data_IF_008945859782
#
_entry.id   IF_008945859782
#
_cell.length_a   1.000
_cell.length_b   1.000
_cell.length_c   1.000
_cell.angle_alpha   90.00
_cell.angle_beta   90.00
_cell.angle_gamma   90.00
#
_symmetry.space_group_name_H-M   'P 1'
#
loop_
_entity.id
_entity.type
_entity.pdbx_description
1 polymer ?
#
# COMPACT_ATOMS: atom_id res chain seq x y z
N UNK A 1 -53.71 -26.14 29.93
CA UNK A 1 -52.83 -25.72 30.23
C UNK A 1 -51.65 -25.60 29.03
N UNK A 2 -51.50 -25.05 27.99
CA UNK A 2 -50.44 -25.60 26.93
C UNK A 2 -49.07 -24.57 27.00
N UNK A 3 -48.21 -25.06 27.08
CA UNK A 3 -46.73 -24.15 27.40
C UNK A 3 -46.36 -23.73 25.91
N UNK A 4 -46.09 -22.71 25.53
CA UNK A 4 -45.71 -22.15 24.19
C UNK A 4 -44.35 -21.91 24.41
N UNK A 5 -43.30 -23.13 24.30
CA UNK A 5 -41.76 -22.61 24.04
C UNK A 5 -41.25 -21.94 23.27
N UNK A 6 -41.03 -20.62 23.19
CA UNK A 6 -39.96 -19.74 22.19
C UNK A 6 -38.94 -20.58 22.02
N UNK A 7 -38.40 -20.87 20.54
CA UNK A 7 -37.69 -21.15 20.37
C UNK A 7 -36.50 -20.01 19.68
N UNK A 8 -35.56 -19.21 20.40
CA UNK A 8 -34.68 -18.27 20.22
C UNK A 8 -33.95 -18.58 19.45
N UNK A 9 -33.55 -18.41 18.10
CA UNK A 9 -32.97 -18.71 16.94
C UNK A 9 -31.89 -17.49 17.09
N UNK A 10 -30.26 -17.93 17.75
CA UNK A 10 -29.58 -16.96 17.90
C UNK A 10 -28.87 -16.95 15.82
N UNK A 11 -28.97 -15.53 15.59
CA UNK A 11 -28.26 -15.21 14.41
C UNK A 11 -27.22 -15.08 14.55
N UNK A 12 -26.14 -16.06 14.31
CA UNK A 12 -25.00 -15.27 14.65
C UNK A 12 -24.37 -15.23 13.02
N UNK A 13 -24.38 -13.63 13.31
CA UNK A 13 -24.00 -13.04 12.04
C UNK A 13 -21.96 -13.15 12.42
N UNK A 14 -21.62 -14.44 11.35
CA UNK A 14 -20.19 -14.53 10.99
C UNK A 14 -19.50 -12.74 10.89
N UNK A 15 -18.77 -12.36 11.23
CA UNK A 15 -17.63 -11.13 11.18
C UNK A 15 -17.02 -11.89 9.76
N UNK A 16 -17.26 -11.15 8.60
CA UNK A 16 -16.05 -11.57 7.55
C UNK A 16 -15.26 -10.20 7.39
N UNK A 17 -14.21 -10.68 8.52
CA UNK A 17 -13.18 -10.06 8.11
C UNK A 17 -12.28 -9.86 6.86
N UNK A 18 -13.03 -9.08 5.73
CA UNK A 18 -12.68 -8.24 4.68
C UNK A 18 -11.27 -8.32 4.96
N UNK A 19 -10.31 -9.14 4.45
CA UNK A 19 -8.89 -9.28 4.38
C UNK A 19 -8.50 -8.61 2.78
N UNK A 20 -8.07 -7.24 3.22
CA UNK A 20 -7.72 -6.27 1.88
C UNK A 20 -6.58 -5.89 2.06
N UNK A 21 -5.66 -5.44 1.03
CA UNK A 21 -4.67 -5.27 0.60
C UNK A 21 -4.00 -3.95 1.94
N UNK A 22 -3.10 -4.23 2.45
CA UNK A 22 -2.43 -3.29 3.73
C UNK A 22 -1.32 -2.59 3.23
N UNK A 23 -0.98 -1.34 3.62
CA UNK A 23 -0.05 -0.15 3.39
C UNK A 23 0.32 0.00 4.51
N UNK A 24 1.72 -0.14 4.69
CA UNK A 24 2.88 0.22 5.64
C UNK A 24 3.86 0.89 5.44
N UNK A 25 4.63 1.67 6.17
CA UNK A 25 6.20 2.37 5.96
C UNK A 25 7.01 2.52 6.65
N UNK A 26 8.28 2.73 6.62
CA UNK A 26 9.12 3.30 7.45
C UNK A 26 10.66 3.68 7.05
N UNK A 27 11.14 4.44 7.91
CA UNK A 27 12.11 4.82 7.96
C UNK A 27 13.69 3.65 8.64
N UNK A 28 14.16 3.14 8.07
CA UNK A 28 15.64 2.80 8.26
C UNK A 28 15.96 2.97 9.76
N UNK A 29 15.99 2.65 10.92
CA UNK A 29 16.48 2.65 12.12
C UNK A 29 15.79 3.73 12.85
N UNK A 30 14.19 4.27 12.56
CA UNK A 30 13.18 4.77 12.74
C UNK A 30 14.15 6.38 13.48
N UNK A 31 15.05 6.96 12.64
CA UNK A 31 15.84 8.14 12.50
C UNK A 31 16.24 8.62 11.50
N UNK A 32 16.79 9.80 11.22
CA UNK A 32 17.92 10.37 10.59
C UNK A 32 18.33 11.85 11.03
N UNK A 33 19.73 11.52 10.92
CA UNK A 33 20.57 12.68 11.14
C UNK A 33 20.54 14.14 10.66
N UNK A 34 20.62 15.04 11.00
CA UNK A 34 20.58 16.79 10.69
C UNK A 34 21.44 16.35 9.86
N UNK A 35 21.13 17.19 8.83
CA UNK A 35 22.31 17.44 7.28
C UNK A 35 22.30 15.95 6.64
N UNK A 36 21.85 14.99 6.82
CA UNK A 36 22.00 13.34 6.83
C UNK A 36 20.78 13.08 5.49
N UNK A 37 21.16 11.94 5.47
CA UNK A 37 19.72 11.05 4.82
C UNK A 37 19.79 9.69 5.51
N UNK A 38 18.45 9.28 5.38
CA UNK A 38 18.39 7.85 5.57
C UNK A 38 17.37 7.58 4.51
N UNK A 39 17.18 5.83 4.52
CA UNK A 39 16.92 4.50 3.13
C UNK A 39 15.18 4.85 4.45
N UNK A 40 14.13 3.99 3.33
CA UNK A 40 13.35 4.18 3.68
C UNK A 40 12.38 3.26 2.75
N UNK A 41 10.97 2.72 2.97
CA UNK A 41 9.74 2.02 2.03
C UNK A 41 9.04 2.13 2.58
N UNK A 42 7.97 1.82 1.53
CA UNK A 42 6.83 2.00 1.65
C UNK A 42 6.84 0.21 1.25
N UNK A 43 5.55 -0.50 2.12
CA UNK A 43 4.86 -1.97 1.81
C UNK A 43 3.80 -1.82 1.49
N UNK A 44 3.52 -2.16 0.33
CA UNK A 44 2.22 -3.13 0.14
C UNK A 44 2.18 -4.51 0.09
N UNK A 45 1.02 -5.21 1.19
CA UNK A 45 0.96 -6.57 1.23
C UNK A 45 -0.73 -6.97 0.50
N UNK A 46 -0.61 -7.67 -0.70
CA UNK A 46 -1.48 -7.93 -1.40
C UNK A 46 -1.76 -9.62 -0.87
N UNK A 47 -2.91 -9.71 -0.50
CA UNK A 47 -3.50 -11.14 0.19
C UNK A 47 -3.57 -12.10 -0.78
N UNK A 48 -3.36 -13.30 -0.70
CA UNK A 48 -3.29 -14.39 -1.53
C UNK A 48 -4.92 -14.10 -2.57
N UNK A 49 -4.86 -14.95 -3.79
CA UNK A 49 -5.97 -14.79 -4.56
C UNK A 49 -5.98 -13.46 -5.22
N UNK A 50 -5.57 -12.25 -4.88
CA UNK A 50 -5.61 -10.99 -5.84
C UNK A 50 -4.09 -10.32 -5.87
N UNK A 51 -4.26 -9.80 -7.18
CA UNK A 51 -3.04 -8.98 -7.36
C UNK A 51 -3.49 -7.29 -7.68
N UNK A 52 -2.61 -6.73 -7.61
CA UNK A 52 -2.28 -5.35 -8.46
C UNK A 52 -1.75 -4.53 -10.03
N UNK A 53 -2.41 -4.17 -10.37
CA UNK A 53 -1.84 -3.69 -11.58
C UNK A 53 -0.39 -2.90 -11.56
N UNK A 54 0.45 -2.99 -11.65
CA UNK A 54 2.14 -2.64 -11.39
C UNK A 54 2.09 -1.25 -11.98
N UNK A 55 3.10 -0.65 -11.80
CA UNK A 55 3.11 0.74 -12.00
C UNK A 55 3.55 0.80 -13.17
N UNK A 56 3.83 -0.26 -14.38
CA UNK A 56 3.28 -0.07 -15.68
C UNK A 56 2.78 -1.39 -16.15
N UNK A 57 1.66 -1.57 -16.28
CA UNK A 57 0.58 -2.60 -16.51
C UNK A 57 1.28 -2.98 -17.98
N UNK A 58 1.97 -2.30 -19.10
CA UNK A 58 1.32 -2.35 -20.87
C UNK A 58 0.24 -2.70 -21.25
N UNK A 59 -0.62 -2.19 -20.26
CA UNK A 59 -2.43 -2.19 -20.50
C UNK A 59 -2.87 -0.49 -20.71
N UNK A 60 -3.50 -0.27 -21.79
CA UNK A 60 -4.55 1.12 -21.47
C UNK A 60 -5.44 1.29 -20.45
N UNK A 61 -6.21 0.19 -20.44
CA UNK A 61 -7.28 0.36 -19.59
C UNK A 61 -7.26 -0.28 -17.69
N UNK A 62 -6.09 -0.80 -17.93
CA UNK A 62 -5.24 -0.80 -16.39
C UNK A 62 -5.00 0.06 -15.45
N UNK A 63 -5.54 0.63 -15.00
CA UNK A 63 -5.45 1.75 -13.61
C UNK A 63 -3.76 1.52 -12.78
N UNK A 64 -2.30 2.09 -13.08
CA UNK A 64 -1.47 1.33 -12.48
C UNK A 64 -1.18 1.94 -10.94
N UNK A 65 -0.61 1.25 -10.18
CA UNK A 65 -0.20 1.13 -8.45
C UNK A 65 0.57 2.74 -8.96
N UNK A 66 0.30 3.44 -7.96
CA UNK A 66 1.00 4.84 -8.07
C UNK A 66 1.55 5.04 -6.62
N UNK A 67 2.75 5.44 -5.98
CA UNK A 67 3.20 5.53 -4.87
C UNK A 67 3.51 7.36 -4.74
N UNK A 68 2.91 8.39 -3.76
CA UNK A 68 3.30 9.36 -3.28
C UNK A 68 3.67 9.77 -2.03
N UNK A 69 5.16 9.98 -2.02
CA UNK A 69 5.53 10.98 -0.64
C UNK A 69 5.52 12.48 -0.87
N UNK A 70 5.66 13.11 0.48
CA UNK A 70 5.65 14.20 0.57
C UNK A 70 6.30 14.37 2.02
N UNK A 71 6.75 15.43 2.31
CA UNK A 71 7.48 15.94 3.64
C UNK A 71 7.71 17.40 3.82
N UNK A 72 7.32 18.19 4.88
CA UNK A 72 8.09 19.67 5.02
C UNK A 72 8.67 19.69 5.58
N UNK A 73 10.36 20.97 4.55
CA UNK A 73 11.03 20.85 5.02
C UNK A 73 12.02 19.93 4.82
N UNK A 74 11.96 18.61 4.50
CA UNK A 74 12.98 17.56 3.51
C UNK A 74 12.69 17.20 2.04
N UNK A 75 13.71 16.45 1.92
CA UNK A 75 14.15 16.28 0.34
C UNK A 75 13.56 14.65 0.27
N UNK A 76 12.91 14.26 -0.65
CA UNK A 76 12.78 12.52 -1.18
C UNK A 76 12.81 12.17 -1.84
N UNK A 77 13.68 11.27 -2.45
CA UNK A 77 14.04 10.59 -4.03
C UNK A 77 13.62 9.31 -3.59
N UNK A 78 12.92 9.21 -4.73
CA UNK A 78 11.97 8.19 -5.25
C UNK A 78 10.51 8.49 -4.88
N UNK A 79 9.70 7.04 -4.78
CA UNK A 79 10.18 5.53 -4.73
C UNK A 79 10.26 5.24 -6.21
N UNK A 80 11.00 4.00 -5.99
CA UNK A 80 11.66 3.21 -7.02
C UNK A 80 10.64 2.11 -6.69
N UNK A 81 10.07 2.05 -8.51
CA UNK A 81 9.22 0.94 -8.43
C UNK A 81 9.54 -0.53 -8.82
N UNK A 82 9.57 -1.89 -7.98
CA UNK A 82 10.09 -2.76 -8.33
C UNK A 82 9.44 -3.56 -9.98
N UNK A 83 10.39 -4.34 -10.51
CA UNK A 83 9.62 -4.68 -11.69
C UNK A 83 8.36 -5.66 -11.11
N UNK A 84 7.27 -5.75 -12.00
CA UNK A 84 6.21 -7.00 -11.53
C UNK A 84 6.48 -7.57 -12.41
N UNK A 85 5.79 -8.92 -12.42
CA UNK A 85 5.64 -9.58 -13.01
C UNK A 85 4.34 -10.03 -13.63
N UNK A 86 4.40 -10.93 -15.35
CA UNK A 86 3.39 -11.14 -16.35
C UNK A 86 2.81 -11.60 -15.86
N UNK A 87 1.33 -11.65 -16.43
CA UNK A 87 0.27 -12.47 -16.23
C UNK A 87 -0.58 -12.02 -17.27
N UNK A 88 -1.25 -13.68 -17.36
CA UNK A 88 -2.49 -13.70 -19.04
C UNK A 88 -3.52 -13.78 -17.84
N UNK A 89 -4.36 -13.29 -18.15
CA UNK A 89 -6.22 -13.06 -17.42
C UNK A 89 -7.25 -13.41 -18.77
N UNK A 90 -8.23 -13.79 -18.19
CA UNK A 90 -9.48 -14.14 -19.65
C UNK A 90 -9.96 -12.88 -19.41
N UNK A 91 -10.09 -12.14 -18.66
CA UNK A 91 -10.44 -10.91 -19.09
C UNK A 91 -9.61 -9.83 -19.79
N UNK A 92 -8.54 -10.42 -20.37
CA UNK A 92 -7.87 -9.15 -21.28
C UNK A 92 -6.89 -10.29 -22.19
N UNK A 93 -6.87 -10.04 -23.36
CA UNK A 93 -6.12 -10.12 -24.85
C UNK A 93 -5.02 -10.55 -24.80
N UNK A 94 -4.43 -9.04 -23.58
CA UNK A 94 -3.11 -9.32 -23.73
C UNK A 94 -2.16 -9.39 -22.21
N UNK A 95 -0.93 -9.64 -22.08
CA UNK A 95 -0.38 -9.44 -20.75
C UNK A 95 -0.32 -8.50 -20.04
N UNK A 96 -0.60 -8.42 -18.58
CA UNK A 96 -1.14 -7.66 -17.63
C UNK A 96 0.43 -7.64 -16.84
N UNK A 97 1.17 -6.73 -16.59
CA UNK A 97 1.75 -6.80 -15.46
C UNK A 97 1.73 -6.01 -14.32
N UNK A 98 2.10 -6.64 -13.51
CA UNK A 98 0.96 -7.26 -11.94
C UNK A 98 1.94 -6.98 -10.60
N UNK A 99 1.83 -6.63 -9.39
CA UNK A 99 2.51 -7.07 -8.48
C UNK A 99 1.17 -7.60 -7.22
N UNK A 100 2.26 -8.87 -6.80
CA UNK A 100 1.89 -10.10 -5.98
C UNK A 100 2.05 -9.82 -4.58
N UNK A 101 2.01 -10.88 -3.59
CA UNK A 101 2.57 -10.84 -2.46
C UNK A 101 3.09 -9.75 -1.57
N UNK A 102 4.18 -9.29 -1.22
CA UNK A 102 4.57 -8.40 -0.26
C UNK A 102 5.67 -7.47 -1.48
N UNK A 103 5.24 -5.92 -1.84
CA UNK A 103 6.02 -5.23 -2.51
C UNK A 103 6.66 -4.14 -1.78
N UNK A 104 7.69 -4.20 -1.87
CA UNK A 104 8.18 -2.89 -1.63
C UNK A 104 8.81 -1.85 -2.47
N UNK A 105 8.51 -0.64 -2.19
CA UNK A 105 9.03 0.56 -2.65
C UNK A 105 10.19 1.52 -1.72
N UNK A 106 11.21 1.00 -2.20
CA UNK A 106 11.88 1.84 -1.26
C UNK A 106 11.84 3.67 -2.09
N UNK A 107 12.56 4.23 -1.00
CA UNK A 107 13.05 5.74 -1.01
C UNK A 107 14.37 5.97 -0.19
N UNK A 108 14.40 7.28 -0.17
CA UNK A 108 15.32 7.96 0.44
C UNK A 108 14.99 9.08 0.99
N UNK A 109 14.85 9.88 2.10
CA UNK A 109 14.96 10.92 3.01
C UNK A 109 16.29 11.41 3.31
N UNK A 110 16.39 13.11 2.97
CA UNK A 110 16.95 13.73 3.66
C UNK A 110 16.79 14.97 3.77
N UNK A 111 17.15 15.26 5.70
CA UNK A 111 17.13 16.38 5.88
C UNK A 111 18.22 17.53 6.08
N UNK A 112 17.46 18.43 5.61
CA UNK A 112 18.53 19.81 5.63
C UNK A 112 19.43 19.83 6.99
N UNK A 113 20.37 20.67 7.11
CA UNK A 113 21.33 21.00 8.14
C UNK A 113 20.12 22.48 9.29
N UNK A 114 19.46 22.63 8.48
CA UNK A 114 18.49 24.00 8.36
C UNK A 114 17.20 23.23 9.44
N UNK A 115 16.95 22.13 9.29
CA UNK A 115 15.78 21.65 10.02
C UNK A 115 15.31 22.28 11.36
N UNK A 116 14.39 22.67 11.43
CA UNK A 116 14.03 23.10 13.26
C UNK A 116 13.30 21.81 13.85
N UNK A 117 12.85 20.63 13.26
CA UNK A 117 12.04 19.68 14.08
C UNK A 117 12.91 18.48 14.80
N UNK A 118 12.58 17.78 15.58
CA UNK A 118 12.95 16.83 15.97
C UNK A 118 12.07 15.36 15.27
N UNK A 119 11.52 15.79 14.70
CA UNK A 119 10.97 14.61 13.88
C UNK A 119 10.17 14.91 12.38
N UNK A 120 10.87 14.20 11.95
CA UNK A 120 10.60 13.89 10.32
C UNK A 120 8.97 13.52 10.13
N UNK A 121 7.60 14.25 9.48
CA UNK A 121 6.75 13.15 9.29
C UNK A 121 6.92 12.99 8.05
N UNK A 122 6.56 12.14 7.15
CA UNK A 122 6.29 12.06 5.42
C UNK A 122 4.59 11.31 5.52
N UNK A 123 3.93 11.67 4.46
CA UNK A 123 2.85 11.51 4.29
C UNK A 123 3.32 10.88 2.75
N UNK A 124 3.01 9.38 3.28
CA UNK A 124 2.37 8.44 1.77
C UNK A 124 1.08 8.14 1.63
N UNK A 125 0.86 8.49 -0.14
CA UNK A 125 -0.41 8.08 -0.69
C UNK A 125 0.28 6.99 -1.20
N UNK A 126 -0.32 5.49 -1.17
CA UNK A 126 -0.52 4.70 -2.15
C UNK A 126 -2.15 3.98 -3.26
N UNK A 127 -1.83 4.63 -4.51
CA UNK A 127 -3.16 3.98 -5.32
C UNK A 127 -2.84 2.71 -5.82
N UNK A 128 -3.72 1.85 -6.28
CA UNK A 128 -3.96 0.92 -6.91
C UNK A 128 -5.30 0.03 -7.14
N UNK A 129 -5.04 -0.32 -8.23
CA UNK A 129 -6.57 -1.13 -8.34
C UNK A 129 -6.12 -2.77 -8.43
N UNK A 130 -6.71 -3.52 -7.32
CA UNK A 130 -7.15 -5.15 -7.16
C UNK A 130 -8.16 -5.63 -7.77
N UNK A 131 -7.43 -6.70 -8.77
CA UNK A 131 -7.99 -7.70 -9.22
C UNK A 131 -7.82 -9.29 -8.79
N UNK A 132 -8.88 -10.33 -9.12
CA UNK A 132 -8.89 -11.38 -9.22
C UNK A 132 -8.72 -11.93 -10.09
N UNK A 133 -8.27 -13.19 -10.72
CA UNK A 133 -8.34 -13.31 -11.67
C UNK A 133 -9.39 -13.50 -13.37
N UNK A 134 -10.51 -12.64 -12.72
CA UNK A 134 -11.81 -12.88 -12.67
C UNK A 134 -12.10 -11.10 -13.19
N UNK A 135 -12.03 -10.53 -11.90
CA UNK A 135 -12.84 -8.90 -12.10
C UNK A 135 -11.77 -7.97 -11.65
N UNK A 136 -11.69 -6.79 -11.77
CA UNK A 136 -11.08 -5.79 -11.06
C UNK A 136 -12.11 -4.77 -10.23
N UNK A 137 -11.39 -4.68 -9.14
CA UNK A 137 -12.31 -3.57 -8.10
C UNK A 137 -11.92 -1.98 -8.57
N UNK A 138 -12.78 -1.51 -8.28
CA UNK A 138 -12.74 0.04 -8.54
C UNK A 138 -11.06 0.23 -7.33
N UNK A 139 -10.47 1.55 -8.01
CA UNK A 139 -8.86 1.91 -7.55
C UNK A 139 -9.49 2.49 -5.89
N UNK A 140 -8.60 2.25 -5.41
CA UNK A 140 -8.53 2.90 -3.77
C UNK A 140 -7.51 3.51 -4.09
N UNK A 141 -7.29 4.46 -3.04
CA UNK A 141 -6.55 5.15 -2.19
C UNK A 141 -6.03 5.09 -0.87
N UNK A 142 -4.88 4.46 -0.56
CA UNK A 142 -4.36 4.36 1.33
C UNK A 142 -2.93 5.46 1.32
N UNK A 143 -3.45 5.90 2.50
CA UNK A 143 -2.54 7.03 2.88
C UNK A 143 -2.54 6.55 4.51
N UNK A 144 -0.65 6.73 4.41
CA UNK A 144 -0.32 6.39 5.99
C UNK A 144 0.78 8.06 6.08
N UNK A 145 1.19 7.72 7.52
CA UNK A 145 2.03 8.78 7.74
C UNK A 145 3.54 8.25 8.43
N UNK A 146 4.43 8.51 8.21
CA UNK A 146 5.82 7.76 8.21
C UNK A 146 6.53 8.91 9.12
N UNK A 147 7.04 8.49 10.43
CA UNK A 147 7.58 9.27 11.44
C UNK A 147 8.98 8.42 11.97
N UNK A 148 9.99 9.85 11.70
CA UNK A 148 11.50 9.49 12.47
C UNK A 148 11.78 10.49 13.06
N UNK A 149 12.59 10.48 14.13
CA UNK A 149 13.37 11.42 14.67
C UNK A 149 14.68 11.57 14.12
N UNK A 150 14.99 12.69 14.42
CA UNK A 150 15.85 13.72 13.58
C UNK A 150 17.05 13.84 14.83
N UNK A 151 18.28 13.44 14.35
CA UNK A 151 19.16 13.33 15.98
C UNK A 151 20.46 13.88 14.72
#
# INVERSE_FOLDING_TARGET
MRSLGYLFAVLILGIISAHGQTVSGSITGGSVVRGGSAKGAIVLSIPGGLHVNSSRPASEYAIPTTVRLSGAGVRISGPTFPRGVNRKFQFSENTINVYEGTVRFPFTVTVPTGFKGDTVRLRAVVRYQACTDEVCYPPRNKEITITARVR
#
